data_IF_587716186536
#
_entry.id   IF_587716186536
#
_cell.length_a   1.000
_cell.length_b   1.000
_cell.length_c   1.000
_cell.angle_alpha   90.00
_cell.angle_beta   90.00
_cell.angle_gamma   90.00
#
_symmetry.space_group_name_H-M   'P 1'
#
loop_
_entity.id
_entity.type
_entity.pdbx_description
1 polymer ?
#
# COMPACT_ATOMS: atom_id res chain seq x y z
N UNK A 1 -5.00 -0.88 -23.63
CA UNK A 1 -4.07 -0.86 -23.49
C UNK A 1 -4.07 0.67 -23.21
N UNK A 2 -3.29 0.98 -21.81
CA UNK A 2 -2.87 2.61 -21.41
C UNK A 2 -2.15 3.36 -22.22
N UNK A 3 -2.01 4.03 -22.95
CA UNK A 3 -1.14 5.02 -23.42
C UNK A 3 -0.96 5.99 -23.19
N UNK A 4 0.44 6.92 -22.72
CA UNK A 4 0.65 7.89 -22.33
C UNK A 4 1.79 8.86 -23.36
N UNK A 5 0.99 9.74 -24.10
CA UNK A 5 1.50 10.19 -25.07
C UNK A 5 1.33 11.74 -24.87
N UNK A 6 0.59 12.23 -24.03
CA UNK A 6 0.32 13.47 -23.78
C UNK A 6 0.31 13.65 -22.14
N UNK A 7 1.45 13.78 -21.16
CA UNK A 7 1.13 13.58 -19.90
C UNK A 7 0.14 15.22 -19.38
N UNK A 8 0.05 16.32 -19.65
CA UNK A 8 -0.37 17.37 -19.41
C UNK A 8 -2.01 17.28 -20.32
N UNK A 9 -3.18 17.54 -20.17
CA UNK A 9 -4.41 17.66 -20.98
C UNK A 9 -5.22 18.68 -20.73
N UNK A 10 -4.98 19.72 -19.36
CA UNK A 10 -5.76 20.69 -18.93
C UNK A 10 -6.99 20.67 -18.30
N UNK A 11 -7.27 18.65 -19.33
CA UNK A 11 -9.17 18.36 -18.90
C UNK A 11 -9.29 18.37 -17.61
N UNK A 12 -8.55 18.37 -16.07
CA UNK A 12 -8.30 18.82 -14.40
C UNK A 12 -8.69 20.42 -14.30
N UNK A 13 -7.89 20.88 -15.19
CA UNK A 13 -7.77 22.09 -14.23
C UNK A 13 -9.07 23.08 -13.46
N UNK A 14 -9.87 22.51 -13.90
CA UNK A 14 -11.49 22.99 -13.16
C UNK A 14 -12.01 21.85 -11.45
N UNK A 15 -10.48 21.08 -11.36
CA UNK A 15 -10.93 20.69 -10.15
C UNK A 15 -11.66 19.57 -10.39
N UNK A 16 -11.72 18.65 -11.29
CA UNK A 16 -12.42 17.38 -11.63
C UNK A 16 -11.31 16.05 -12.08
N UNK A 17 -11.06 15.09 -12.32
CA UNK A 17 -10.74 14.20 -13.01
C UNK A 17 -11.78 12.83 -13.52
N UNK A 18 -11.80 11.96 -14.29
CA UNK A 18 -11.94 10.90 -14.44
C UNK A 18 -11.99 9.75 -13.80
N UNK A 19 -12.79 8.83 -13.59
CA UNK A 19 -12.47 7.61 -12.95
C UNK A 19 -12.71 6.38 -14.32
N UNK A 20 -12.46 5.01 -13.79
CA UNK A 20 -12.10 4.04 -14.92
C UNK A 20 -13.64 3.64 -15.86
N UNK A 21 -14.76 3.89 -15.27
CA UNK A 21 -16.17 3.81 -15.94
C UNK A 21 -16.05 4.98 -16.59
N UNK A 22 -15.39 5.84 -16.82
CA UNK A 22 -15.71 7.12 -17.89
C UNK A 22 -16.64 8.08 -16.93
N UNK A 23 -17.16 7.86 -15.63
CA UNK A 23 -17.64 9.36 -15.11
C UNK A 23 -16.33 10.26 -14.24
N UNK A 24 -17.14 11.39 -14.06
CA UNK A 24 -16.32 12.63 -13.59
C UNK A 24 -16.77 13.11 -12.49
N UNK A 25 -15.60 13.26 -11.44
CA UNK A 25 -15.78 13.16 -10.25
C UNK A 25 -14.77 14.59 -9.94
N UNK A 26 -15.04 15.56 -8.58
CA UNK A 26 -14.08 16.22 -8.12
C UNK A 26 -12.54 15.67 -7.56
N UNK A 27 -11.47 16.19 -7.96
CA UNK A 27 -10.55 15.71 -7.39
C UNK A 27 -9.87 15.36 -5.80
N UNK A 28 -10.42 15.76 -5.09
CA UNK A 28 -11.17 15.81 -3.52
C UNK A 28 -12.15 14.85 -3.22
N UNK A 29 -13.09 14.14 -4.12
CA UNK A 29 -13.58 12.85 -3.96
C UNK A 29 -13.09 11.74 -3.06
N UNK A 30 -13.89 10.91 -2.55
CA UNK A 30 -12.95 10.14 -1.23
C UNK A 30 -12.15 9.11 -2.36
N UNK A 31 -13.33 8.53 -3.68
CA UNK A 31 -12.41 7.37 -4.72
C UNK A 31 -11.11 8.04 -5.11
N UNK A 32 -10.73 9.46 -5.53
CA UNK A 32 -9.71 9.69 -5.91
C UNK A 32 -8.49 9.92 -5.11
N UNK A 33 -9.03 10.05 -3.63
CA UNK A 33 -7.98 10.87 -2.47
C UNK A 33 -7.61 8.57 -2.04
N UNK A 34 -8.30 7.98 -2.42
CA UNK A 34 -8.00 6.55 -1.81
C UNK A 34 -7.32 5.83 -3.04
N UNK A 35 -7.20 6.05 -4.09
CA UNK A 35 -5.99 5.34 -5.19
C UNK A 35 -5.09 6.30 -5.17
N UNK A 36 -5.02 7.87 -4.79
CA UNK A 36 -4.16 8.95 -5.02
C UNK A 36 -3.23 8.16 -3.66
N UNK A 37 -3.97 7.88 -2.65
CA UNK A 37 -2.85 7.41 -1.48
C UNK A 37 -2.33 6.03 -1.56
N UNK A 38 -3.21 4.90 -2.49
CA UNK A 38 -2.18 3.62 -3.22
C UNK A 38 -1.07 4.36 -3.76
N UNK A 39 -0.98 5.55 -4.59
CA UNK A 39 -0.51 5.62 -5.77
C UNK A 39 1.36 6.16 -4.69
N UNK A 40 0.77 6.80 -3.97
CA UNK A 40 1.68 7.44 -2.87
C UNK A 40 2.06 6.24 -1.88
N UNK A 41 1.92 5.15 -1.86
CA UNK A 41 1.94 4.14 -1.21
C UNK A 41 3.25 3.65 -2.07
N UNK A 42 2.97 3.25 -3.11
CA UNK A 42 3.21 2.70 -4.64
C UNK A 42 5.34 3.81 -4.64
N UNK A 43 4.94 4.89 -4.77
CA UNK A 43 5.78 6.01 -4.71
C UNK A 43 6.88 5.63 -3.27
N UNK A 44 6.87 5.32 -1.94
CA UNK A 44 7.21 5.22 -1.41
C UNK A 44 7.77 3.78 -1.11
N UNK A 45 7.41 2.72 -1.63
CA UNK A 45 8.27 1.80 -1.91
C UNK A 45 8.81 1.75 -2.89
N UNK A 46 9.01 2.84 -3.94
CA UNK A 46 9.83 2.84 -4.83
C UNK A 46 11.30 3.51 -4.09
N UNK A 47 11.03 4.33 -3.25
CA UNK A 47 12.31 4.69 -2.55
C UNK A 47 12.97 3.83 -1.54
N UNK A 48 11.67 2.50 -1.06
CA UNK A 48 13.02 1.23 -0.58
C UNK A 48 13.69 0.58 -1.46
N UNK A 49 13.75 0.44 -2.68
CA UNK A 49 14.38 -0.15 -3.58
C UNK A 49 15.42 0.45 -3.58
N UNK A 50 15.82 1.43 -3.58
CA UNK A 50 17.40 2.58 -3.53
C UNK A 50 18.44 1.44 -2.36
N UNK A 51 17.81 0.72 -1.81
CA UNK A 51 18.55 0.23 -0.28
C UNK A 51 18.42 -1.42 -0.53
N UNK A 52 17.17 -1.97 -1.40
CA UNK A 52 17.01 -3.38 -1.13
C UNK A 52 17.85 -4.05 -2.24
N UNK A 53 18.18 -5.34 -1.81
CA UNK A 53 18.89 -6.19 -2.58
C UNK A 53 18.40 -7.62 -3.33
N UNK A 54 18.46 -8.25 -4.39
CA UNK A 54 18.18 -9.55 -4.37
C UNK A 54 16.63 -10.11 -4.00
N UNK A 55 16.36 -10.82 -3.47
CA UNK A 55 14.86 -11.35 -2.78
C UNK A 55 14.09 -10.34 -2.55
N UNK A 56 14.35 -9.16 -1.64
CA UNK A 56 14.02 -8.34 -1.45
C UNK A 56 13.48 -7.29 -2.28
N UNK A 57 14.26 -6.73 -3.30
CA UNK A 57 13.76 -6.39 -4.44
C UNK A 57 12.75 -6.75 -5.30
N UNK A 58 12.64 -8.31 -5.82
CA UNK A 58 11.93 -8.78 -6.35
C UNK A 58 10.38 -8.53 -5.90
N UNK A 59 10.58 -8.48 -4.37
CA UNK A 59 9.28 -9.01 -3.64
C UNK A 59 8.70 -7.41 -3.87
N UNK A 60 9.42 -6.27 -3.82
CA UNK A 60 8.74 -5.10 -3.80
C UNK A 60 8.97 -4.49 -5.00
N UNK A 61 8.88 -4.86 -6.07
CA UNK A 61 8.91 -4.61 -7.67
C UNK A 61 7.58 -5.68 -7.70
N UNK A 62 7.26 -6.50 -7.43
CA UNK A 62 5.96 -7.21 -7.27
C UNK A 62 4.35 -6.72 -6.96
N UNK A 63 4.94 -5.92 -5.71
CA UNK A 63 4.04 -5.03 -4.69
C UNK A 63 3.62 -4.15 -5.54
N UNK A 64 4.54 -3.00 -5.94
CA UNK A 64 4.49 -1.62 -6.89
C UNK A 64 3.78 -2.29 -8.52
N UNK A 65 3.43 -3.58 -8.66
CA UNK A 65 2.68 -3.32 -9.50
C UNK A 65 1.78 -4.53 -9.16
N UNK A 66 1.31 -4.94 -8.27
CA UNK A 66 -0.02 -5.07 -7.57
C UNK A 66 -0.95 -3.71 -7.10
N UNK A 67 -0.28 -2.97 -6.47
CA UNK A 67 -0.47 -1.65 -6.33
C UNK A 67 -0.89 -0.61 -7.42
N UNK A 68 -0.39 -0.82 -8.59
CA UNK A 68 -1.29 -0.48 -10.15
C UNK A 68 -2.29 -1.00 -10.23
N UNK A 69 -2.59 -2.42 -10.01
CA UNK A 69 -4.22 -3.30 -10.28
C UNK A 69 -5.03 -2.66 -8.85
N UNK A 70 -5.11 -2.54 -7.71
CA UNK A 70 -5.46 -2.18 -6.64
C UNK A 70 -5.92 -0.71 -6.64
N UNK A 71 -4.96 0.52 -7.81
CA UNK A 71 -5.15 2.30 -7.86
C UNK A 71 -6.74 1.52 -9.27
N UNK A 72 -5.91 0.68 -9.98
CA UNK A 72 -7.57 -0.11 -11.06
C UNK A 72 -8.64 -0.08 -10.78
N UNK A 73 -8.42 -1.16 -9.67
CA UNK A 73 -10.28 -2.07 -9.00
C UNK A 73 -10.58 -0.63 -8.59
N UNK A 74 -9.71 0.28 -7.59
CA UNK A 74 -10.72 1.38 -6.51
C UNK A 74 -11.06 1.93 -7.90
N UNK A 75 -10.53 3.05 -8.75
CA UNK A 75 -10.65 3.70 -9.89
C UNK A 75 -11.74 3.08 -10.52
N UNK A 76 -12.21 2.46 -10.57
CA UNK A 76 -13.43 1.60 -11.37
C UNK A 76 -14.68 1.32 -10.68
N UNK A 77 -16.09 1.83 -10.31
CA UNK A 77 -16.76 1.60 -9.39
C UNK A 77 -17.50 0.07 -9.39
N UNK A 78 -17.56 -0.78 -8.84
CA UNK A 78 -18.49 -1.75 -8.87
C UNK A 78 -20.03 -1.76 -9.45
N UNK A 79 -20.22 -2.72 -10.32
CA UNK A 79 -21.33 -1.99 -11.41
C UNK A 79 -21.76 -3.62 -11.43
N UNK A 80 -23.05 -4.29 -11.37
CA UNK A 80 -23.87 -5.53 -11.38
C UNK A 80 -23.64 -5.87 -13.09
N UNK A 81 -23.44 -5.61 -14.05
CA UNK A 81 -23.15 -5.58 -15.11
C UNK A 81 -22.17 -4.46 -15.82
N UNK A 82 -21.23 -4.32 -16.19
CA UNK A 82 -20.15 -4.00 -16.76
C UNK A 82 -19.53 -4.11 -18.08
N UNK A 83 -19.88 -3.22 -19.14
CA UNK A 83 -19.58 -3.86 -20.22
C UNK A 83 -18.53 -4.22 -20.91
N UNK A 84 -17.53 -4.69 -19.51
CA UNK A 84 -16.04 -5.34 -19.95
C UNK A 84 -15.81 -5.66 -18.44
N UNK A 85 -14.98 -7.12 -18.42
CA UNK A 85 -14.59 -7.37 -17.12
C UNK A 85 -13.60 -6.15 -16.89
N UNK A 86 -13.66 -5.88 -15.41
CA UNK A 86 -12.81 -4.57 -14.95
C UNK A 86 -11.86 -5.50 -14.34
N UNK A 87 -10.62 -5.18 -14.46
CA UNK A 87 -9.45 -5.15 -13.40
C UNK A 87 -9.84 -5.40 -12.39
N UNK A 88 -9.71 -6.48 -11.46
CA UNK A 88 -10.37 -6.54 -9.88
C UNK A 88 -9.00 -7.18 -9.24
N UNK A 89 -8.96 -6.58 -8.08
CA UNK A 89 -7.92 -7.45 -7.03
C UNK A 89 -8.51 -8.99 -6.72
N UNK A 90 -7.44 -9.66 -6.31
CA UNK A 90 -8.03 -11.17 -6.44
C UNK A 90 -7.41 -11.81 -4.53
N UNK A 91 -8.20 -12.73 -4.31
CA UNK A 91 -8.05 -13.20 -3.03
C UNK A 91 -6.88 -13.67 -3.29
N UNK A 92 -6.15 -14.60 -4.30
CA UNK A 92 -4.36 -15.15 -4.40
C UNK A 92 -3.45 -14.13 -4.37
N UNK A 93 -4.08 -12.49 -4.71
CA UNK A 93 -2.97 -11.55 -4.44
C UNK A 93 -2.91 -11.01 -3.04
N UNK A 94 -4.21 -11.53 -2.49
CA UNK A 94 -4.04 -11.47 -0.32
C UNK A 94 -3.07 -12.53 -0.33
N UNK A 95 -3.53 -13.30 -0.21
CA UNK A 95 -3.18 -15.07 -0.24
C UNK A 95 -1.40 -14.96 -0.31
N UNK A 96 -0.80 -14.67 -1.34
CA UNK A 96 0.38 -14.15 -1.62
C UNK A 96 1.45 -13.18 -0.45
N UNK A 97 0.70 -12.16 0.11
CA UNK A 97 1.41 -11.44 0.98
C UNK A 97 1.14 -12.21 2.17
N UNK A 98 0.23 -12.77 2.35
CA UNK A 98 0.16 -13.81 3.94
C UNK A 98 1.40 -14.40 3.59
N UNK A 99 1.53 -15.48 2.28
CA UNK A 99 2.32 -16.32 2.48
C UNK A 99 3.83 -15.60 2.60
N UNK A 100 4.05 -14.53 2.23
CA UNK A 100 5.38 -13.72 2.38
C UNK A 100 5.43 -13.05 3.59
N UNK A 101 4.44 -13.25 4.08
CA UNK A 101 4.48 -12.53 6.00
C UNK A 101 5.09 -13.68 6.67
N UNK A 102 4.53 -15.01 6.12
CA UNK A 102 5.25 -16.06 7.38
C UNK A 102 6.26 -16.72 6.82
N UNK A 103 7.28 -16.55 5.85
CA UNK A 103 8.18 -16.47 5.24
C UNK A 103 9.22 -15.76 6.14
N UNK A 104 8.87 -14.69 5.98
CA UNK A 104 10.30 -13.74 6.08
C UNK A 104 9.95 -13.42 7.92
N UNK A 105 8.27 -13.69 8.73
CA UNK A 105 8.54 -13.56 10.37
C UNK A 105 8.83 -15.04 10.85
N UNK A 106 9.28 -16.35 10.09
CA UNK A 106 10.05 -17.26 10.97
C UNK A 106 10.84 -17.28 11.12
N UNK A 107 12.24 -16.60 10.54
CA UNK A 107 13.29 -16.21 11.23
C UNK A 107 13.98 -15.20 12.37
N UNK A 108 12.60 -14.64 12.30
CA UNK A 108 12.39 -13.36 13.55
C UNK A 108 12.17 -13.84 14.71
N UNK A 109 12.86 -13.08 15.93
CA UNK A 109 12.53 -13.28 17.19
C UNK A 109 11.15 -12.85 17.41
N UNK A 110 10.68 -13.47 18.78
CA UNK A 110 9.01 -12.66 19.27
C UNK A 110 9.46 -11.27 19.78
N UNK A 111 8.29 -10.24 19.14
CA UNK A 111 8.57 -8.99 20.19
C UNK A 111 7.91 -9.05 21.22
N UNK A 112 8.55 -8.49 22.44
CA UNK A 112 7.71 -8.03 23.38
C UNK A 112 7.73 -6.76 24.07
N UNK A 113 7.38 -5.93 23.00
CA UNK A 113 7.07 -4.66 23.13
C UNK A 113 7.01 -4.16 21.48
N UNK A 114 6.06 -2.70 21.32
CA UNK A 114 6.42 -2.17 20.00
C UNK A 114 7.73 -2.20 19.82
N UNK A 115 8.14 -1.55 18.60
CA UNK A 115 9.51 -1.07 17.68
C UNK A 115 9.55 -0.09 17.63
N UNK A 116 10.56 1.02 17.73
CA UNK A 116 10.18 2.06 17.29
C UNK A 116 10.94 2.32 15.93
N UNK A 117 10.11 2.84 15.43
CA UNK A 117 10.63 2.66 13.27
C UNK A 117 11.61 3.85 13.02
N UNK A 118 12.44 3.03 12.47
CA UNK A 118 13.52 3.03 12.14
C UNK A 118 14.81 1.97 12.24
N UNK A 119 16.28 2.40 12.34
CA UNK A 119 17.31 1.18 12.14
C UNK A 119 17.91 1.55 10.64
N UNK A 120 18.18 0.39 9.84
CA UNK A 120 18.89 0.56 8.58
C UNK A 120 17.48 1.83 7.70
N UNK A 121 18.12 2.47 6.75
CA UNK A 121 17.93 2.91 5.62
C UNK A 121 16.63 2.27 4.78
N UNK A 122 16.45 1.15 4.50
CA UNK A 122 15.72 0.21 4.23
C UNK A 122 14.66 0.32 5.13
N UNK A 123 14.56 -0.27 6.18
CA UNK A 123 13.70 -0.56 7.23
C UNK A 123 12.82 0.47 7.45
N UNK A 124 13.92 2.00 7.74
CA UNK A 124 13.25 2.92 8.14
C UNK A 124 12.27 3.22 6.86
N UNK A 125 12.67 3.28 5.64
CA UNK A 125 11.52 3.50 4.77
C UNK A 125 11.05 2.67 4.23
N UNK A 126 10.39 1.21 4.71
CA UNK A 126 9.93 0.22 4.60
C UNK A 126 8.58 0.56 5.65
N UNK A 127 9.23 1.07 6.57
CA UNK A 127 8.23 1.40 7.81
C UNK A 127 7.33 3.05 7.23
N UNK A 128 7.93 3.88 6.81
CA UNK A 128 7.32 4.96 5.76
C UNK A 128 6.05 4.33 5.43
N UNK A 129 6.44 3.50 4.56
CA UNK A 129 5.45 3.28 3.42
C UNK A 129 4.65 2.39 4.12
N UNK A 130 4.61 1.39 4.97
CA UNK A 130 3.79 0.87 6.21
C UNK A 130 2.96 1.68 6.87
N UNK A 131 3.40 2.89 6.92
CA UNK A 131 2.10 4.19 7.17
C UNK A 131 1.67 4.92 6.43
N UNK A 132 1.37 4.79 5.02
CA UNK A 132 1.31 5.74 3.98
C UNK A 132 0.33 4.32 3.28
N UNK A 133 0.60 3.50 3.64
CA UNK A 133 -0.56 2.26 3.32
C UNK A 133 -1.44 1.62 4.10
N UNK A 134 -1.37 2.09 5.69
CA UNK A 134 -2.31 2.38 6.75
C UNK A 134 -3.38 3.47 6.05
N UNK A 135 -2.53 4.79 5.84
CA UNK A 135 -3.13 5.70 5.00
C UNK A 135 -4.36 5.74 4.36
N UNK A 136 -3.60 4.96 3.28
CA UNK A 136 -4.62 4.46 1.89
C UNK A 136 -5.58 3.67 2.59
N UNK A 137 -5.70 2.51 3.55
CA UNK A 137 -6.36 1.59 4.06
C UNK A 137 -7.73 2.19 4.68
N UNK A 138 -7.12 3.00 5.43
CA UNK A 138 -8.49 4.05 6.07
C UNK A 138 -9.42 4.55 5.43
N UNK A 139 -8.68 5.05 3.81
CA UNK A 139 -9.62 6.01 2.83
C UNK A 139 -10.44 5.02 2.13
N UNK A 140 -9.93 3.88 1.87
CA UNK A 140 -10.49 2.51 1.13
C UNK A 140 -11.22 1.97 2.23
N UNK A 141 -11.17 1.72 3.33
CA UNK A 141 -11.87 1.50 4.11
C UNK A 141 -13.26 2.26 4.45
N UNK A 142 -13.14 3.80 4.30
CA UNK A 142 -14.67 4.54 4.28
C UNK A 142 -15.13 4.34 2.52
N UNK A 143 -15.05 4.27 2.02
CA UNK A 143 -15.23 4.19 0.83
C UNK A 143 -15.49 3.01 0.26
N UNK A 144 -15.29 2.09 1.00
CA UNK A 144 -16.44 0.40 1.03
C UNK A 144 -17.74 0.83 1.83
N UNK A 145 -17.39 1.60 2.66
CA UNK A 145 -19.13 1.92 3.50
C UNK A 145 -19.80 3.10 2.83
N UNK A 146 -19.38 3.48 1.76
CA UNK A 146 -20.14 4.64 1.33
C UNK A 146 -20.29 4.83 -0.61
N UNK A 147 -19.71 3.76 -0.68
CA UNK A 147 -19.52 3.42 -1.88
C UNK A 147 -19.50 1.84 -2.55
N UNK A 148 -19.89 1.33 -3.67
CA UNK A 148 -19.93 0.34 -4.11
C UNK A 148 -18.37 -0.24 -4.35
N UNK A 149 -18.03 -0.82 -4.21
CA UNK A 149 -15.99 -1.31 -3.67
C UNK A 149 -15.86 -2.31 -3.32
N UNK A 150 -14.65 -3.13 -4.22
CA UNK A 150 -14.56 -4.36 -3.86
C UNK A 150 -13.50 -4.32 -3.07
N UNK A 151 -14.20 -5.54 -2.07
CA UNK A 151 -13.20 -5.90 -1.20
C UNK A 151 -11.98 -6.43 -0.82
N UNK A 152 -11.54 -6.90 -1.89
CA UNK A 152 -9.99 -7.71 -2.11
C UNK A 152 -9.06 -6.34 -2.22
N UNK A 153 -9.48 -4.74 -2.49
CA UNK A 153 -7.81 -3.89 -2.71
C UNK A 153 -8.49 -3.24 -1.15
N UNK A 154 -9.33 -3.79 -0.14
CA UNK A 154 -9.11 -3.22 1.29
C UNK A 154 -8.46 -4.21 2.13
N UNK A 155 -8.80 -5.67 1.54
CA UNK A 155 -7.52 -6.69 2.07
C UNK A 155 -6.37 -6.89 2.08
N UNK A 156 -6.10 -6.24 0.54
CA UNK A 156 -4.64 -6.10 0.43
C UNK A 156 -4.03 -5.11 0.93
N UNK A 157 -4.27 -3.68 0.95
CA UNK A 157 -4.21 -2.59 1.69
C UNK A 157 -3.36 -3.28 3.30
N UNK A 158 -4.76 -3.71 3.56
CA UNK A 158 -4.84 -4.39 5.39
C UNK A 158 -3.32 -5.04 5.36
N UNK A 159 -3.39 -6.53 4.86
CA UNK A 159 -2.30 -7.34 4.86
C UNK A 159 -0.94 -7.08 4.33
N UNK A 160 -0.83 -5.87 3.20
CA UNK A 160 0.58 -5.03 2.60
C UNK A 160 1.26 -4.48 3.71
N UNK A 161 0.22 -3.77 4.94
CA UNK A 161 1.11 -3.06 5.86
C UNK A 161 1.50 -3.56 7.11
N UNK A 162 0.94 -5.06 7.22
CA UNK A 162 1.52 -6.34 7.81
C UNK A 162 3.06 -6.58 7.30
N UNK A 163 3.22 -7.13 5.92
CA UNK A 163 3.82 -7.55 4.94
C UNK A 163 5.32 -6.74 5.43
N UNK A 164 5.15 -5.51 5.46
CA UNK A 164 5.97 -3.98 5.06
C UNK A 164 6.52 -3.95 6.22
N UNK A 165 5.83 -3.95 7.50
CA UNK A 165 6.40 -4.57 9.07
C UNK A 165 6.79 -5.33 9.16
N UNK A 166 6.72 -6.74 8.35
CA UNK A 166 7.91 -7.87 8.80
C UNK A 166 8.95 -7.49 8.01
N UNK A 167 8.56 -7.23 6.95
CA UNK A 167 9.61 -6.95 6.05
C UNK A 167 10.74 -6.03 6.48
N UNK A 168 10.71 -4.76 7.34
CA UNK A 168 11.26 -3.32 7.80
C UNK A 168 12.11 -4.51 8.94
N UNK A 169 11.77 -5.38 9.51
CA UNK A 169 12.18 -5.66 10.59
C UNK A 169 13.54 -6.58 10.04
N UNK A 170 13.29 -7.60 9.19
CA UNK A 170 13.90 -8.93 8.40
C UNK A 170 15.02 -7.63 7.63
N UNK A 171 14.92 -6.46 7.17
CA UNK A 171 16.28 -5.59 6.71
C UNK A 171 16.54 -4.34 7.95
N UNK A 172 15.93 -5.42 9.14
CA UNK A 172 17.03 -4.13 10.38
C UNK A 172 17.89 -5.51 11.14
N UNK A 173 18.99 -6.02 10.27
CA UNK A 173 19.36 -7.27 10.72
C UNK A 173 18.52 -8.27 11.28
N UNK A 174 17.47 -8.78 10.46
CA UNK A 174 16.92 -9.70 11.18
C UNK A 174 15.65 -9.55 12.40
N UNK A 175 15.82 -8.36 12.63
CA UNK A 175 14.62 -7.52 14.24
C UNK A 175 16.12 -7.64 15.22
N UNK A 176 17.46 -7.94 14.94
CA UNK A 176 18.03 -7.66 16.09
C UNK A 176 18.69 -6.82 16.40
N UNK A 177 18.53 -5.53 15.27
CA UNK A 177 19.10 -4.25 15.95
C UNK A 177 17.54 -3.45 16.32
N UNK A 178 16.53 -4.36 16.07
CA UNK A 178 14.97 -3.22 16.32
C UNK A 178 15.01 -2.90 17.97
N UNK A 179 14.73 -1.25 18.15
CA UNK A 179 14.64 -0.46 19.37
C UNK A 179 13.27 -0.77 20.06
N UNK A 180 13.39 -1.34 21.27
CA UNK A 180 12.15 -1.82 21.38
C UNK A 180 11.15 -0.51 22.29
N UNK A 181 10.10 0.07 22.19
CA UNK A 181 9.34 0.83 22.98
C UNK A 181 9.65 0.98 23.83
N UNK A 182 9.92 1.48 25.38
CA UNK A 182 9.72 1.81 26.56
C UNK A 182 8.75 2.71 27.21
N UNK A 183 7.27 2.42 27.37
CA UNK A 183 6.45 2.66 27.52
C UNK A 183 6.58 4.06 29.24
N UNK A 184 6.15 5.08 28.59
CA UNK A 184 6.37 6.34 29.51
C UNK A 184 8.04 6.67 29.91
N UNK A 185 8.83 6.15 29.23
CA UNK A 185 10.59 6.09 29.31
C UNK A 185 11.16 7.84 30.06
N UNK A 186 10.57 8.58 29.49
CA UNK A 186 11.04 9.98 29.75
C UNK A 186 9.89 11.34 30.42
N UNK A 187 8.66 10.24 30.84
CA UNK A 187 7.36 10.85 31.80
C UNK A 187 8.00 11.78 32.99
N UNK A 188 8.87 11.05 33.56
CA UNK A 188 9.26 12.17 34.92
C UNK A 188 11.00 12.30 34.43
N UNK A 189 10.79 14.00 34.35
CA UNK A 189 12.07 14.56 34.28
C UNK A 189 11.85 15.61 35.71
#
# INVERSE_FOLDING_TARGET
>A
MVKLTKIYTRTGDKGETGLGDGSRVAKHDLRVAAYGTVDETNAAIGLTQCHAEGGMTHLLTRIQNDLFDVGADLCTPEQDAPPYPPLRVTSSQVEFLEKRIDELNSDLKSLRSFILPGGTLLSSHLHMARTIARRAERLISQLVELAPTHLEALRYMNRLSDLLFVAARRANANGAQDVLWVPGANRQG
#
